data_IF_954679723262
#
_entry.id   IF_954679723262
#
_cell.length_a   1.000
_cell.length_b   1.000
_cell.length_c   1.000
_cell.angle_alpha   90.00
_cell.angle_beta   90.00
_cell.angle_gamma   90.00
#
_symmetry.space_group_name_H-M   'P 1'
#
loop_
_entity.id
_entity.type
_entity.pdbx_description
1 polymer ?
#
# COMPACT_ATOMS: atom_id res chain seq x y z
N UNK A 1 -43.11 47.44 -10.43
CA UNK A 1 -43.34 47.14 -11.88
C UNK A 1 -41.70 46.06 -11.83
N UNK A 2 -41.89 44.81 -11.56
CA UNK A 2 -41.83 43.79 -12.32
C UNK A 2 -40.78 43.56 -13.14
N UNK A 3 -40.05 42.31 -13.55
CA UNK A 3 -40.55 40.87 -12.75
C UNK A 3 -38.96 40.11 -12.80
N UNK A 4 -38.83 39.16 -12.02
CA UNK A 4 -39.37 37.98 -12.15
C UNK A 4 -38.71 37.24 -13.49
N UNK A 5 -37.97 36.46 -13.62
CA UNK A 5 -38.25 35.56 -14.61
C UNK A 5 -37.42 34.24 -13.69
N UNK A 6 -37.90 33.40 -13.59
CA UNK A 6 -37.24 31.62 -13.10
C UNK A 6 -36.95 31.14 -14.75
N UNK A 7 -35.94 30.53 -14.42
CA UNK A 7 -36.11 29.16 -15.94
C UNK A 7 -35.46 27.86 -14.91
N UNK A 8 -36.78 27.17 -15.06
CA UNK A 8 -36.48 25.57 -14.57
C UNK A 8 -36.30 25.09 -16.05
N UNK A 9 -35.60 24.08 -16.33
CA UNK A 9 -35.20 23.34 -17.46
C UNK A 9 -33.85 22.05 -17.08
N UNK A 10 -34.98 21.28 -16.67
CA UNK A 10 -34.26 19.34 -16.99
C UNK A 10 -34.35 19.03 -18.11
N UNK A 11 -33.49 18.26 -18.25
CA UNK A 11 -32.96 17.31 -19.01
C UNK A 11 -31.99 16.98 -19.69
N UNK A 12 -31.29 15.69 -18.75
CA UNK A 12 -30.70 14.74 -19.35
C UNK A 12 -30.12 14.44 -20.02
N UNK A 13 -29.13 13.98 -19.22
CA UNK A 13 -28.12 13.17 -20.35
C UNK A 13 -27.74 11.42 -19.53
N UNK A 14 -28.02 10.96 -19.80
CA UNK A 14 -27.85 9.90 -20.04
C UNK A 14 -26.59 9.13 -19.73
N UNK A 15 -25.75 7.99 -19.28
CA UNK A 15 -25.12 6.99 -19.25
C UNK A 15 -23.64 7.19 -20.08
N UNK A 16 -22.56 7.21 -19.12
CA UNK A 16 -21.69 7.05 -19.03
C UNK A 16 -20.52 6.38 -18.02
N UNK A 17 -21.59 4.66 -17.26
CA UNK A 17 -21.13 4.34 -15.83
C UNK A 17 -19.78 4.00 -16.11
N UNK A 18 -19.00 4.62 -15.76
CA UNK A 18 -17.95 4.60 -15.43
C UNK A 18 -18.15 4.10 -13.86
N UNK A 19 -17.80 2.68 -13.31
CA UNK A 19 -18.31 2.35 -12.37
C UNK A 19 -16.88 3.02 -11.11
N UNK A 20 -16.13 4.34 -11.29
CA UNK A 20 -15.47 4.62 -9.85
C UNK A 20 -15.80 4.09 -8.63
N UNK A 21 -14.52 3.66 -8.03
CA UNK A 21 -14.42 3.06 -6.78
C UNK A 21 -14.22 4.18 -5.93
N UNK A 22 -14.48 5.48 -6.38
CA UNK A 22 -14.22 6.77 -5.46
C UNK A 22 -15.56 7.09 -4.83
N UNK A 23 -15.72 7.65 -3.60
CA UNK A 23 -16.62 8.11 -3.08
C UNK A 23 -16.83 9.72 -3.32
N UNK A 24 -17.97 10.41 -3.82
CA UNK A 24 -17.96 11.47 -4.00
C UNK A 24 -17.07 12.23 -2.96
N UNK A 25 -17.14 13.76 -2.79
CA UNK A 25 -15.76 14.23 -2.16
C UNK A 25 -16.48 14.58 -0.75
N UNK A 26 -17.68 15.05 -0.97
CA UNK A 26 -18.36 15.15 -0.04
C UNK A 26 -19.03 13.94 1.16
N UNK A 27 -18.67 12.58 0.56
CA UNK A 27 -18.92 11.45 1.43
C UNK A 27 -17.65 11.23 1.86
N UNK A 28 -17.04 11.07 0.99
CA UNK A 28 -15.52 10.66 1.44
C UNK A 28 -14.80 11.93 2.89
N UNK A 29 -15.23 12.98 2.97
CA UNK A 29 -15.03 13.79 3.92
C UNK A 29 -16.11 13.44 4.86
N UNK A 30 -17.10 13.05 4.86
CA UNK A 30 -18.37 12.49 5.98
C UNK A 30 -17.65 11.26 6.84
N UNK A 31 -17.23 11.01 5.74
CA UNK A 31 -16.63 9.47 5.82
C UNK A 31 -15.24 9.79 7.08
N UNK A 32 -14.37 10.40 6.92
CA UNK A 32 -13.28 10.61 7.49
C UNK A 32 -14.01 11.59 9.15
N UNK A 33 -15.07 12.36 8.71
CA UNK A 33 -14.87 13.14 10.12
C UNK A 33 -15.67 11.99 11.01
N UNK A 34 -16.33 10.86 10.53
CA UNK A 34 -17.01 9.68 11.26
C UNK A 34 -15.59 8.80 11.96
N UNK A 35 -14.59 8.91 11.18
CA UNK A 35 -13.75 8.08 11.05
C UNK A 35 -12.87 8.64 12.70
N UNK A 36 -12.76 10.12 12.44
CA UNK A 36 -12.03 10.86 13.73
C UNK A 36 -12.83 11.07 14.72
N UNK A 37 -14.27 10.54 14.33
CA UNK A 37 -14.50 11.15 15.95
C UNK A 37 -15.58 9.53 16.53
N UNK A 38 -14.54 8.61 16.16
CA UNK A 38 -14.43 6.98 16.16
C UNK A 38 -15.65 6.51 16.62
N UNK A 39 -16.38 6.83 15.08
CA UNK A 39 -18.25 6.72 14.98
C UNK A 39 -18.84 6.73 15.67
N UNK A 40 -18.63 8.21 16.19
CA UNK A 40 -19.77 8.78 17.09
C UNK A 40 -19.76 10.23 16.48
N UNK A 41 -21.62 9.99 15.67
CA UNK A 41 -22.38 11.03 15.15
C UNK A 41 -22.34 12.09 16.24
N UNK A 42 -22.48 12.07 17.34
CA UNK A 42 -22.59 13.29 18.49
C UNK A 42 -21.43 14.09 18.55
N UNK A 43 -20.00 13.26 18.30
CA UNK A 43 -18.92 14.13 18.04
C UNK A 43 -18.87 14.36 16.86
N UNK A 44 -19.19 14.22 15.39
CA UNK A 44 -19.16 14.95 14.02
C UNK A 44 -19.61 16.23 13.90
N UNK A 45 -19.03 17.44 13.44
CA UNK A 45 -18.88 18.54 13.41
C UNK A 45 -20.48 18.92 12.11
N UNK A 46 -21.21 19.84 12.55
CA UNK A 46 -22.76 19.80 12.19
C UNK A 46 -23.03 20.02 10.43
N UNK A 47 -21.71 20.65 9.65
CA UNK A 47 -21.48 20.28 8.19
C UNK A 47 -21.63 18.79 7.93
N UNK A 48 -21.32 18.07 8.46
CA UNK A 48 -21.02 16.69 8.42
C UNK A 48 -21.68 15.82 8.43
N UNK A 49 -22.80 16.19 9.66
CA UNK A 49 -23.67 14.83 10.61
C UNK A 49 -24.74 14.19 9.88
N UNK A 50 -24.98 15.00 9.17
CA UNK A 50 -26.18 14.15 8.17
C UNK A 50 -26.38 13.01 6.89
N UNK A 51 -24.88 13.56 6.80
CA UNK A 51 -24.30 12.60 5.45
C UNK A 51 -23.37 11.34 6.94
N UNK A 52 -22.72 11.64 7.25
CA UNK A 52 -22.33 10.53 8.18
C UNK A 52 -23.64 9.82 9.00
N UNK A 53 -24.57 10.32 9.02
CA UNK A 53 -26.03 9.70 9.57
C UNK A 53 -26.29 8.66 8.73
N UNK A 54 -26.33 9.48 7.42
CA UNK A 54 -26.52 8.20 6.33
C UNK A 54 -25.64 6.86 5.80
N UNK A 55 -24.50 7.36 5.86
CA UNK A 55 -23.23 6.59 5.75
C UNK A 55 -23.28 5.34 7.07
N UNK A 56 -23.56 5.73 8.39
CA UNK A 56 -23.77 4.99 9.48
C UNK A 56 -24.93 3.86 8.92
N UNK A 57 -26.14 4.64 8.87
CA UNK A 57 -27.11 3.84 8.21
C UNK A 57 -27.15 2.68 7.59
N UNK A 58 -25.97 3.12 6.14
CA UNK A 58 -25.67 1.53 5.31
C UNK A 58 -24.65 1.01 5.90
N UNK A 59 -24.04 1.18 6.92
CA UNK A 59 -23.05 0.67 7.22
C UNK A 59 -23.40 -0.43 8.27
N UNK A 60 -24.39 0.17 9.37
CA UNK A 60 -25.30 -0.68 10.17
C UNK A 60 -26.23 -1.13 9.77
N UNK A 61 -26.53 -1.33 8.36
CA UNK A 61 -27.19 -2.54 7.63
C UNK A 61 -26.11 -3.60 7.19
N UNK A 62 -24.92 -3.71 7.56
CA UNK A 62 -24.18 -4.76 7.33
C UNK A 62 -23.75 -5.15 8.42
N UNK A 63 -23.87 -4.78 9.69
CA UNK A 63 -23.77 -4.88 10.95
C UNK A 63 -25.06 -5.74 11.29
N UNK A 64 -25.42 -6.86 10.59
CA UNK A 64 -26.84 -7.50 11.48
C UNK A 64 -25.91 -8.64 12.72
N UNK A 65 -26.43 -8.17 13.81
CA UNK A 65 -25.89 -9.35 15.13
C UNK A 65 -26.45 -10.85 14.11
N UNK A 66 -25.56 -11.86 14.49
CA UNK A 66 -25.40 -12.96 14.01
C UNK A 66 -27.04 -13.36 14.10
N UNK A 67 -27.72 -13.49 13.13
CA UNK A 67 -28.94 -13.94 13.09
C UNK A 67 -28.54 -16.00 12.90
N UNK A 68 -28.83 -16.48 14.02
CA UNK A 68 -28.48 -18.08 13.60
C UNK A 68 -29.82 -17.90 12.70
N UNK A 69 -29.21 -18.73 11.23
CA UNK A 69 -30.36 -19.27 10.66
C UNK A 69 -30.28 -20.59 10.73
N UNK A 70 -31.70 -20.65 11.15
CA UNK A 70 -32.10 -22.23 11.45
C UNK A 70 -31.45 -22.98 10.02
N UNK A 71 -31.14 -24.25 10.49
CA UNK A 71 -30.45 -25.22 9.57
C UNK A 71 -31.89 -25.86 8.67
N UNK A 72 -32.92 -25.97 9.53
CA UNK A 72 -34.18 -26.51 8.91
C UNK A 72 -34.76 -25.33 7.57
N UNK A 73 -34.29 -23.93 8.07
CA UNK A 73 -35.20 -23.23 6.85
C UNK A 73 -33.90 -22.98 5.87
N UNK A 74 -32.72 -22.94 6.32
CA UNK A 74 -31.82 -23.42 4.50
C UNK A 74 -32.24 -24.55 4.06
N UNK A 75 -32.07 -25.53 4.17
CA UNK A 75 -32.95 -27.33 4.28
C UNK A 75 -33.99 -26.97 3.43
N UNK A 76 -34.58 -26.42 3.86
CA UNK A 76 -36.29 -26.48 3.82
C UNK A 76 -36.65 -25.23 2.26
N UNK A 77 -35.50 -24.58 2.37
CA UNK A 77 -35.26 -23.43 0.92
C UNK A 77 -34.21 -23.93 0.18
N UNK A 78 -33.71 -24.67 0.69
CA UNK A 78 -33.04 -25.50 -1.11
C UNK A 78 -33.88 -26.57 -1.40
N UNK A 79 -34.89 -27.12 -0.85
CA UNK A 79 -35.62 -28.30 -0.95
C UNK A 79 -36.92 -27.83 -1.77
N UNK A 80 -37.19 -26.30 -1.20
CA UNK A 80 -38.12 -25.90 -2.35
C UNK A 80 -37.15 -25.08 -3.18
N UNK A 81 -36.33 -24.83 -3.67
CA UNK A 81 -35.20 -24.33 -5.11
C UNK A 81 -35.20 -25.55 -5.75
N UNK A 82 -34.92 -26.80 -5.05
CA UNK A 82 -34.25 -27.61 -5.90
C UNK A 82 -35.60 -28.29 -6.35
N UNK A 83 -36.59 -28.49 -6.22
CA UNK A 83 -38.09 -29.05 -5.95
C UNK A 83 -38.93 -27.63 -7.24
N UNK A 84 -38.22 -26.52 -7.47
CA UNK A 84 -38.81 -25.35 -8.15
C UNK A 84 -37.74 -25.38 -8.98
N UNK A 85 -36.46 -25.76 -9.23
CA UNK A 85 -35.76 -25.88 -9.87
C UNK A 85 -35.96 -27.00 -11.51
N UNK A 86 -36.87 -28.28 -10.70
CA UNK A 86 -36.84 -29.04 -11.61
C UNK A 86 -38.48 -28.52 -12.11
N UNK A 87 -38.83 -28.32 -11.83
CA UNK A 87 -40.72 -27.50 -11.82
C UNK A 87 -40.33 -26.45 -13.13
N UNK A 88 -39.10 -25.56 -13.29
CA UNK A 88 -39.30 -24.50 -14.17
C UNK A 88 -39.26 -24.96 -15.80
N UNK A 89 -40.06 -26.01 -16.05
CA UNK A 89 -40.76 -26.50 -16.90
C UNK A 89 -41.47 -26.80 -16.90
N UNK A 90 -42.77 -26.76 -16.61
CA UNK A 90 -44.25 -26.15 -16.74
C UNK A 90 -45.47 -25.99 -15.49
N UNK A 91 -45.91 -24.84 -15.91
CA UNK A 91 -46.58 -23.85 -15.12
C UNK A 91 -47.34 -24.51 -14.78
N UNK A 92 -47.67 -23.98 -12.97
CA UNK A 92 -48.69 -24.39 -11.88
C UNK A 92 -49.53 -24.83 -12.35
N UNK A 93 -50.33 -25.95 -11.32
CA UNK A 93 -51.37 -26.37 -10.42
C UNK A 93 -51.45 -26.67 -9.57
N UNK A 94 -52.06 -26.54 -8.37
CA UNK A 94 -52.50 -27.20 -7.35
C UNK A 94 -53.10 -28.34 -7.45
N UNK A 95 -52.25 -29.25 -7.27
CA UNK A 95 -52.95 -30.96 -7.62
C UNK A 95 -52.40 -31.64 -6.38
N UNK A 96 -53.03 -32.18 -5.71
CA UNK A 96 -52.39 -33.40 -4.63
C UNK A 96 -51.93 -34.67 -5.49
N UNK A 97 -51.22 -35.61 -5.32
CA UNK A 97 -50.25 -35.96 -5.74
C UNK A 97 -51.71 -37.28 -6.77
N UNK A 98 -51.51 -36.91 -8.18
CA UNK A 98 -52.35 -37.75 -8.86
C UNK A 98 -51.41 -39.01 -9.52
N UNK A 99 -52.05 -40.55 -8.89
CA UNK A 99 -51.72 -41.17 -9.62
C UNK A 99 -51.10 -41.25 -11.10
N UNK A 100 -50.45 -41.59 -11.05
CA UNK A 100 -49.80 -42.48 -12.90
C UNK A 100 -51.44 -42.65 -13.57
N UNK A 101 -51.58 -42.76 -14.93
CA UNK A 101 -52.74 -42.75 -15.80
C UNK A 101 -53.01 -44.16 -15.38
N UNK A 102 -51.13 -45.39 -15.44
CA UNK A 102 -51.12 -46.46 -15.41
C UNK A 102 -52.01 -47.25 -14.49
N UNK A 103 -51.22 -46.12 -13.04
CA UNK A 103 -51.75 -47.08 -11.71
C UNK A 103 -53.03 -46.56 -11.17
N UNK A 104 -54.11 -45.48 -11.81
CA UNK A 104 -55.05 -44.87 -12.12
C UNK A 104 -56.10 -46.10 -12.24
N UNK A 105 -55.66 -46.20 -13.87
CA UNK A 105 -56.38 -47.57 -14.52
C UNK A 105 -56.50 -49.18 -13.81
N UNK A 106 -55.48 -49.13 -13.60
CA UNK A 106 -54.84 -50.57 -12.66
C UNK A 106 -55.74 -50.92 -11.20
N UNK A 107 -55.66 -49.80 -10.76
CA UNK A 107 -56.34 -49.69 -9.40
C UNK A 107 -58.16 -49.59 -9.00
N UNK A 108 -58.32 -48.98 -10.89
CA UNK A 108 -59.84 -48.69 -10.65
C UNK A 108 -60.37 -49.86 -11.30
N UNK A 109 -59.49 -50.79 -12.26
CA UNK A 109 -59.71 -52.15 -12.73
C UNK A 109 -59.92 -52.67 -11.62
N UNK A 110 -58.43 -52.82 -10.82
CA UNK A 110 -58.49 -53.89 -9.39
C UNK A 110 -60.20 -53.68 -8.39
N UNK A 111 -60.99 -52.02 -8.21
CA UNK A 111 -62.10 -51.61 -7.70
C UNK A 111 -63.12 -52.39 -8.55
N UNK A 112 -63.40 -52.51 -9.59
CA UNK A 112 -64.41 -53.39 -10.07
C UNK A 112 -64.35 -54.47 -10.37
N UNK A 113 -63.30 -55.37 -10.16
CA UNK A 113 -63.31 -56.12 -9.70
C UNK A 113 -63.37 -57.39 -7.98
N UNK A 114 -63.70 -56.33 -7.35
CA UNK A 114 -63.85 -56.07 -5.95
C UNK A 114 -62.61 -56.71 -4.95
N UNK A 115 -61.81 -55.92 -5.34
CA UNK A 115 -60.21 -56.27 -5.02
C UNK A 115 -59.45 -57.80 -5.40
N UNK A 116 -59.89 -58.50 -6.30
CA UNK A 116 -59.52 -59.66 -6.42
C UNK A 116 -58.41 -59.42 -7.67
N UNK A 117 -57.46 -59.88 -8.18
CA UNK A 117 -56.66 -59.69 -9.32
C UNK A 117 -57.55 -60.68 -10.72
N UNK A 118 -58.24 -60.18 -11.34
CA UNK A 118 -58.90 -61.09 -12.25
C UNK A 118 -57.83 -61.97 -13.17
N UNK A 119 -58.22 -63.26 -14.14
CA UNK A 119 -56.96 -63.99 -14.85
C UNK A 119 -57.31 -62.73 -16.27
N UNK A 120 -56.06 -62.33 -16.06
CA UNK A 120 -55.74 -61.42 -17.28
C UNK A 120 -55.61 -59.97 -16.70
N UNK A 121 -55.50 -59.39 -15.28
CA UNK A 121 -55.22 -58.16 -15.31
C UNK A 121 -53.52 -58.14 -15.07
N UNK A 122 -53.27 -56.52 -15.11
CA UNK A 122 -52.18 -56.14 -15.45
C UNK A 122 -50.99 -55.93 -14.20
N UNK A 123 -49.67 -56.79 -14.67
CA UNK A 123 -48.84 -56.66 -12.82
C UNK A 123 -49.04 -55.99 -12.01
N UNK A 124 -49.31 -54.79 -12.60
CA UNK A 124 -49.33 -53.52 -11.46
C UNK A 124 -50.73 -53.48 -10.64
N UNK A 125 -51.90 -54.36 -11.01
CA UNK A 125 -52.88 -54.44 -9.99
C UNK A 125 -52.67 -56.01 -9.08
N UNK A 126 -52.18 -56.56 -9.51
CA UNK A 126 -51.66 -57.85 -8.84
C UNK A 126 -50.62 -57.27 -7.52
N UNK A 127 -49.40 -56.39 -8.10
CA UNK A 127 -48.86 -55.39 -6.62
C UNK A 127 -49.91 -54.83 -5.79
N UNK A 128 -50.87 -53.96 -6.45
CA UNK A 128 -51.90 -53.64 -5.78
C UNK A 128 -52.73 -54.56 -4.90
N UNK A 129 -53.33 -54.82 -5.14
CA UNK A 129 -53.96 -56.51 -4.39
C UNK A 129 -52.72 -56.91 -3.44
N UNK A 130 -51.34 -57.55 -3.41
CA UNK A 130 -51.04 -57.34 -2.37
C UNK A 130 -50.46 -56.93 -1.47
N UNK A 131 -50.39 -55.72 -2.02
CA UNK A 131 -50.67 -54.45 -0.85
C UNK A 131 -51.94 -54.17 0.84
N UNK A 132 -52.98 -54.65 -0.52
CA UNK A 132 -54.33 -54.16 0.46
C UNK A 132 -54.64 -55.49 1.05
N UNK A 133 -53.92 -56.86 1.08
CA UNK A 133 -53.66 -58.18 1.72
C UNK A 133 -53.22 -57.98 2.81
N UNK A 134 -52.16 -57.15 3.19
CA UNK A 134 -51.12 -56.98 3.96
C UNK A 134 -51.77 -56.09 4.94
N UNK A 135 -53.09 -55.45 5.32
CA UNK A 135 -54.39 -54.86 5.65
C UNK A 135 -54.95 -55.71 6.21
N UNK A 136 -55.49 -57.03 5.44
CA UNK A 136 -56.48 -57.64 5.77
C UNK A 136 -56.25 -59.04 6.92
N UNK A 137 -55.06 -59.37 7.32
CA UNK A 137 -54.57 -60.27 8.14
C UNK A 137 -55.18 -60.31 9.43
N UNK A 138 -56.10 -61.05 9.78
CA UNK A 138 -56.88 -61.57 10.68
C UNK A 138 -55.91 -61.58 11.82
N UNK A 139 -55.81 -60.71 12.74
CA UNK A 139 -55.24 -60.18 14.40
C UNK A 139 -55.32 -62.13 15.14
N UNK A 140 -54.69 -62.67 14.85
CA UNK A 140 -55.30 -64.11 15.56
C UNK A 140 -54.68 -63.67 17.14
N UNK A 141 -55.37 -63.22 18.05
CA UNK A 141 -55.05 -63.18 19.09
C UNK A 141 -54.66 -64.45 20.29
N UNK A 142 -53.56 -64.59 20.40
CA UNK A 142 -53.31 -65.83 21.14
C UNK A 142 -53.58 -65.81 22.83
N UNK A 143 -54.41 -66.53 23.23
CA UNK A 143 -54.66 -66.80 24.57
C UNK A 143 -53.95 -67.36 25.45
N UNK A 144 -52.94 -66.75 26.18
CA UNK A 144 -52.39 -67.12 27.43
C UNK A 144 -51.81 -65.54 27.79
N UNK A 145 -52.27 -65.34 29.27
CA UNK A 145 -51.78 -64.31 30.45
C UNK A 145 -50.45 -64.01 30.11
N UNK A 146 -50.42 -62.67 29.20
CA UNK A 146 -49.48 -61.70 29.16
C UNK A 146 -49.81 -60.84 30.46
N UNK A 147 -49.27 -60.52 31.21
CA UNK A 147 -50.02 -59.25 32.24
C UNK A 147 -49.11 -57.92 31.64
N UNK A 148 -50.45 -57.12 31.87
CA UNK A 148 -50.07 -55.38 31.25
C UNK A 148 -49.35 -54.80 31.52
N UNK A 149 -48.00 -55.26 32.64
CA UNK A 149 -46.57 -54.73 32.77
C UNK A 149 -45.88 -55.27 32.22
N UNK A 150 -45.99 -56.20 31.40
CA UNK A 150 -44.44 -57.20 30.73
C UNK A 150 -44.92 -56.72 29.48
N UNK A 151 -45.88 -56.56 28.33
CA UNK A 151 -46.49 -55.56 27.66
C UNK A 151 -46.14 -54.24 27.34
N UNK A 152 -46.17 -53.54 28.51
CA UNK A 152 -45.43 -52.53 28.66
C UNK A 152 -44.00 -52.21 28.76
N UNK A 153 -43.60 -53.02 29.68
CA UNK A 153 -41.47 -53.29 30.09
C UNK A 153 -41.71 -53.55 28.25
N UNK A 154 -41.95 -54.34 27.76
CA UNK A 154 -41.82 -54.45 26.26
C UNK A 154 -41.61 -53.38 24.89
N UNK A 155 -42.72 -52.68 25.44
CA UNK A 155 -43.21 -51.74 24.55
C UNK A 155 -42.12 -50.44 24.88
N UNK A 156 -42.60 -50.21 26.29
CA UNK A 156 -41.51 -48.98 26.43
C UNK A 156 -39.77 -49.66 25.94
N UNK A 157 -39.18 -51.10 26.43
CA UNK A 157 -38.29 -51.23 26.14
C UNK A 157 -38.14 -50.98 24.25
N UNK A 158 -39.11 -51.27 23.47
CA UNK A 158 -39.15 -51.29 21.96
C UNK A 158 -38.68 -49.24 21.46
N UNK A 159 -39.53 -48.81 22.07
CA UNK A 159 -39.69 -47.53 21.40
C UNK A 159 -38.52 -46.66 22.52
N UNK A 160 -37.41 -47.12 23.32
CA UNK A 160 -36.46 -46.70 23.91
C UNK A 160 -35.59 -46.66 23.15
N UNK A 161 -35.18 -48.04 23.00
CA UNK A 161 -34.39 -48.83 22.13
C UNK A 161 -34.74 -48.33 20.16
N UNK A 162 -35.96 -48.10 20.03
CA UNK A 162 -36.04 -46.93 18.74
C UNK A 162 -35.52 -45.44 18.87
N UNK A 163 -35.42 -44.97 19.80
CA UNK A 163 -35.43 -43.67 20.49
C UNK A 163 -33.26 -43.08 20.24
N UNK A 164 -32.95 -44.38 20.80
CA UNK A 164 -31.93 -44.43 20.43
C UNK A 164 -30.80 -45.04 19.45
N UNK A 165 -31.66 -45.56 18.65
CA UNK A 165 -31.26 -45.82 17.35
C UNK A 165 -31.76 -45.27 16.38
N UNK A 166 -32.44 -43.49 16.26
CA UNK A 166 -33.06 -42.34 16.14
C UNK A 166 -31.91 -41.62 16.22
N UNK A 167 -31.58 -41.62 17.46
CA UNK A 167 -30.34 -40.42 17.87
C UNK A 167 -28.94 -40.68 17.58
N UNK A 168 -28.67 -41.95 17.67
CA UNK A 168 -27.28 -42.56 16.91
C UNK A 168 -27.53 -42.05 15.48
N UNK A 169 -29.02 -42.28 14.56
CA UNK A 169 -28.68 -41.76 13.04
C UNK A 169 -28.69 -40.67 12.63
N UNK A 170 -29.27 -39.58 13.81
CA UNK A 170 -29.09 -37.94 13.97
C UNK A 170 -27.73 -37.34 14.53
N UNK A 171 -27.08 -38.57 15.36
CA UNK A 171 -25.52 -38.05 15.37
C UNK A 171 -24.54 -38.06 13.94
N UNK A 172 -24.61 -36.93 13.36
CA UNK A 172 -23.62 -36.74 12.20
C UNK A 172 -22.15 -36.06 13.30
N UNK A 173 -21.58 -37.09 13.58
CA UNK A 173 -20.61 -37.32 14.08
C UNK A 173 -19.71 -36.26 13.22
N UNK A 174 -19.17 -35.12 13.04
CA UNK A 174 -18.95 -34.43 12.37
C UNK A 174 -17.73 -34.68 11.49
N UNK A 175 -17.65 -34.02 10.28
CA UNK A 175 -16.81 -34.53 9.46
C UNK A 175 -15.52 -33.70 9.68
N UNK A 176 -15.63 -33.06 10.87
CA UNK A 176 -14.58 -32.21 10.76
C UNK A 176 -13.58 -33.07 11.84
N UNK A 177 -14.30 -33.78 12.70
CA UNK A 177 -13.78 -34.75 13.45
C UNK A 177 -12.90 -36.03 12.89
N UNK A 178 -13.57 -36.38 11.88
CA UNK A 178 -12.93 -37.32 11.27
C UNK A 178 -11.60 -36.76 9.81
N UNK A 179 -11.54 -35.25 9.61
CA UNK A 179 -11.21 -34.93 8.92
C UNK A 179 -9.35 -34.67 9.89
N UNK A 180 -9.39 -34.36 10.94
CA UNK A 180 -8.43 -33.68 11.96
C UNK A 180 -7.20 -34.93 12.08
N UNK A 181 -7.15 -36.04 11.62
CA UNK A 181 -6.13 -36.91 11.74
C UNK A 181 -4.90 -37.28 10.84
N UNK A 182 -5.26 -35.91 10.18
CA UNK A 182 -3.95 -35.81 8.77
C UNK A 182 -3.28 -35.33 9.78
N UNK A 183 -2.31 -36.11 10.31
CA UNK A 183 -0.98 -35.78 10.68
C UNK A 183 -0.03 -35.10 10.20
N UNK A 184 0.19 -33.82 10.65
CA UNK A 184 1.26 -32.91 10.40
C UNK A 184 2.14 -33.33 9.40
N UNK A 185 2.66 -33.36 8.23
CA UNK A 185 3.43 -34.07 7.71
C UNK A 185 4.79 -32.97 7.46
N UNK A 186 5.67 -33.41 7.76
CA UNK A 186 6.94 -32.26 7.50
C UNK A 186 7.09 -31.67 6.11
N UNK A 187 6.48 -32.90 4.69
CA UNK A 187 6.91 -32.27 3.99
C UNK A 187 6.12 -31.03 3.39
N UNK A 188 4.37 -31.32 3.83
CA UNK A 188 3.91 -29.98 3.58
C UNK A 188 4.01 -28.78 4.36
N UNK A 189 4.44 -28.91 5.41
CA UNK A 189 5.12 -27.37 6.11
C UNK A 189 6.21 -27.15 5.14
N UNK A 190 6.99 -27.68 4.58
CA UNK A 190 8.47 -27.32 3.70
C UNK A 190 8.15 -27.24 2.62
N UNK A 191 6.61 -27.32 2.15
CA UNK A 191 5.99 -26.92 0.30
C UNK A 191 5.97 -25.21 0.96
N UNK A 192 4.99 -25.56 2.01
CA UNK A 192 4.54 -24.07 2.29
C UNK A 192 5.25 -23.07 2.94
N UNK A 193 6.58 -23.44 3.68
CA UNK A 193 7.43 -22.64 4.11
C UNK A 193 8.52 -22.07 2.51
N UNK A 194 8.70 -23.04 1.43
CA UNK A 194 9.10 -22.68 0.65
C UNK A 194 8.71 -22.03 -0.42
N UNK A 195 7.21 -22.33 -0.64
CA UNK A 195 6.33 -20.72 -1.15
C UNK A 195 6.67 -19.68 -1.10
N UNK A 196 6.49 -19.47 0.54
CA UNK A 196 6.11 -18.27 1.72
C UNK A 196 7.96 -17.20 1.21
N UNK A 197 8.95 -18.60 1.55
CA UNK A 197 10.41 -17.72 1.53
C UNK A 197 10.42 -17.40 -0.57
N UNK A 198 10.30 -17.95 -1.44
CA UNK A 198 9.91 -17.38 -3.02
C UNK A 198 9.19 -16.48 -3.26
N UNK A 199 8.41 -16.17 -2.66
CA UNK A 199 7.26 -15.13 -2.69
C UNK A 199 7.89 -13.69 -1.64
N UNK A 200 8.79 -14.10 -0.45
CA UNK A 200 9.56 -13.11 -0.13
C UNK A 200 10.80 -12.94 -0.60
N UNK A 201 11.23 -13.55 -1.30
CA UNK A 201 12.57 -13.43 -1.83
C UNK A 201 12.20 -12.06 -2.82
N UNK A 202 11.31 -12.42 -3.47
CA UNK A 202 10.92 -11.61 -4.96
C UNK A 202 10.39 -10.24 -4.14
N UNK A 203 9.92 -10.28 -3.44
CA UNK A 203 8.66 -8.82 -2.83
C UNK A 203 9.74 -7.84 -1.96
N UNK A 204 11.07 -8.61 -1.68
CA UNK A 204 11.67 -7.94 -0.76
C UNK A 204 13.01 -6.67 -1.54
N UNK A 205 13.18 -7.00 -2.57
CA UNK A 205 14.24 -6.12 -3.17
C UNK A 205 12.85 -4.94 -3.96
N UNK A 206 11.66 -5.44 -4.37
CA UNK A 206 11.23 -4.34 -4.66
C UNK A 206 10.43 -3.14 -3.58
N UNK A 207 10.30 -4.06 -2.36
CA UNK A 207 10.30 -3.04 -0.73
C UNK A 207 11.60 -1.93 -0.53
N UNK A 208 12.56 -2.80 -0.71
CA UNK A 208 13.76 -1.45 -0.37
C UNK A 208 13.75 -0.72 -1.23
N UNK A 209 13.84 -1.04 -2.74
CA UNK A 209 13.96 0.07 -3.97
C UNK A 209 12.42 1.18 -3.89
N UNK A 210 11.18 0.59 -2.99
CA UNK A 210 10.52 1.15 -2.57
C UNK A 210 10.57 2.23 -1.89
N UNK A 211 11.40 2.11 -0.67
CA UNK A 211 11.67 2.94 0.55
C UNK A 211 13.01 3.93 0.28
N UNK A 212 13.76 3.27 -0.80
CA UNK A 212 14.56 4.43 -1.18
C UNK A 212 14.11 5.44 -2.09
N UNK A 213 13.09 4.95 -3.13
CA UNK A 213 12.33 6.25 -3.53
C UNK A 213 11.70 7.13 -2.74
N UNK A 214 10.81 6.30 -1.85
CA UNK A 214 10.59 7.50 -0.85
C UNK A 214 11.16 8.33 0.25
N UNK A 215 12.48 7.80 0.83
CA UNK A 215 13.12 8.23 0.84
C UNK A 215 13.97 9.43 0.45
N UNK A 216 14.02 9.07 -1.11
CA UNK A 216 15.18 10.23 -1.78
C UNK A 216 13.89 11.12 -2.29
N UNK A 217 12.43 11.14 -2.66
CA UNK A 217 11.31 12.10 -2.93
C UNK A 217 11.29 13.04 -1.49
N UNK A 218 11.14 12.21 -0.24
CA UNK A 218 11.14 13.27 0.92
C UNK A 218 12.36 14.39 0.88
N UNK A 219 13.73 13.36 0.76
CA UNK A 219 14.86 15.13 0.59
C UNK A 219 14.31 15.81 -0.25
N UNK A 220 14.53 15.46 -1.91
CA UNK A 220 14.10 16.01 -2.91
C UNK A 220 13.07 17.20 -2.05
N UNK A 221 11.92 17.08 -1.51
CA UNK A 221 10.97 17.56 -1.06
C UNK A 221 11.75 19.14 0.06
N UNK A 222 11.95 18.33 0.77
CA UNK A 222 12.87 18.66 2.02
C UNK A 222 13.95 20.06 1.63
N UNK A 223 14.62 19.83 0.15
CA UNK A 223 15.34 20.72 -0.64
C UNK A 223 14.63 21.86 -1.30
N UNK A 224 13.53 21.26 -1.78
CA UNK A 224 12.23 22.46 -2.14
C UNK A 224 11.97 23.59 -1.44
N UNK A 225 11.65 22.57 -0.04
CA UNK A 225 11.19 23.71 0.79
C UNK A 225 12.25 24.63 1.20
N UNK A 226 13.65 24.38 1.61
CA UNK A 226 14.70 25.00 1.37
C UNK A 226 14.85 26.33 0.27
N UNK A 227 14.62 25.87 -1.35
CA UNK A 227 14.94 27.01 -2.08
C UNK A 227 13.35 28.05 -1.87
N UNK A 228 12.40 27.47 -1.53
CA UNK A 228 11.64 28.74 -1.01
C UNK A 228 12.40 29.80 0.14
N UNK A 229 12.61 29.11 1.02
CA UNK A 229 13.60 29.86 1.94
C UNK A 229 14.53 30.83 1.67
N UNK A 230 15.45 30.15 0.70
CA UNK A 230 16.60 30.84 -0.32
C UNK A 230 15.91 32.17 -1.23
N UNK A 231 14.73 31.94 -1.62
CA UNK A 231 13.70 32.87 -2.77
C UNK A 231 13.43 33.68 -1.72
N UNK A 232 13.08 33.82 -0.61
CA UNK A 232 12.09 34.58 0.27
C UNK A 232 13.24 35.77 0.87
N UNK A 233 14.83 35.16 1.41
CA UNK A 233 15.71 35.83 1.77
C UNK A 233 16.36 36.17 0.76
N UNK A 234 16.18 36.41 -0.32
CA UNK A 234 17.01 37.39 -1.35
C UNK A 234 15.84 38.04 -1.04
N UNK A 235 14.83 38.16 -1.79
CA UNK A 235 13.66 39.09 -1.62
C UNK A 235 14.10 40.02 -0.36
N UNK A 236 14.24 40.14 1.11
CA UNK A 236 14.51 40.74 1.78
C UNK A 236 15.61 40.96 1.89
N UNK A 237 17.00 40.66 0.77
CA UNK A 237 18.27 40.92 1.20
C UNK A 237 18.80 41.64 -0.01
N UNK A 238 18.14 42.13 -0.68
CA UNK A 238 18.52 42.52 -2.24
C UNK A 238 19.47 41.66 -3.01
N UNK A 239 18.55 40.38 -3.20
CA UNK A 239 18.83 39.50 -4.06
C UNK A 239 20.27 38.50 -3.83
N UNK A 240 20.71 38.41 -3.01
CA UNK A 240 22.13 38.04 -2.00
C UNK A 240 21.64 37.00 -1.34
N UNK A 241 23.05 36.05 -1.40
CA UNK A 241 22.61 34.67 -1.20
C UNK A 241 22.62 34.52 0.03
N UNK A 242 22.23 33.74 1.38
CA UNK A 242 22.82 34.04 2.73
C UNK A 242 24.65 34.13 2.92
N UNK A 243 24.40 34.26 3.91
CA UNK A 243 25.84 34.97 4.25
C UNK A 243 25.93 35.67 5.76
N UNK A 244 26.86 34.66 6.70
CA UNK A 244 26.77 35.21 8.45
C UNK A 244 27.73 36.06 8.57
N UNK A 245 28.85 37.05 7.79
CA UNK A 245 30.11 37.05 7.85
C UNK A 245 31.06 37.75 7.03
N UNK A 246 32.21 38.46 6.86
CA UNK A 246 33.27 38.30 6.04
C UNK A 246 33.67 37.40 6.04
N UNK A 247 32.88 36.93 4.94
CA UNK A 247 33.84 35.18 4.21
C UNK A 247 35.03 36.19 2.92
N UNK A 248 36.08 36.32 3.29
CA UNK A 248 37.18 36.57 2.91
C UNK A 248 38.02 35.44 1.88
N UNK A 249 38.07 35.64 0.90
CA UNK A 249 38.82 34.69 0.02
C UNK A 249 40.13 34.66 0.36
N UNK A 250 40.71 32.93 0.67
CA UNK A 250 41.83 32.67 1.01
C UNK A 250 41.89 32.20 2.83
N UNK A 251 40.83 32.68 3.04
CA UNK A 251 40.48 31.79 4.39
C UNK A 251 39.88 30.49 4.64
N UNK A 252 40.07 29.73 5.97
CA UNK A 252 39.35 28.70 6.12
C UNK A 252 37.71 28.52 5.90
N UNK A 253 37.20 27.92 5.40
CA UNK A 253 35.64 27.82 5.81
C UNK A 253 35.03 26.71 6.03
N UNK A 254 35.87 25.92 6.50
CA UNK A 254 35.25 24.46 6.64
C UNK A 254 35.16 24.23 8.32
N UNK A 255 35.65 24.71 8.87
CA UNK A 255 35.85 25.32 10.42
C UNK A 255 34.32 24.82 10.80
N UNK A 256 33.41 23.84 10.97
CA UNK A 256 31.90 24.13 11.72
C UNK A 256 32.03 24.14 12.91
N UNK A 257 30.90 25.11 13.09
CA UNK A 257 30.93 25.84 14.97
C UNK A 257 31.80 26.59 15.37
N UNK A 258 33.13 26.72 15.13
CA UNK A 258 34.15 27.60 15.51
C UNK A 258 33.64 28.93 15.37
N UNK A 259 33.47 29.83 14.76
CA UNK A 259 33.30 31.15 14.21
C UNK A 259 32.60 31.06 13.13
N UNK A 260 31.97 32.06 12.77
CA UNK A 260 31.02 32.70 11.76
C UNK A 260 31.68 32.81 10.60
N UNK A 261 33.34 33.58 10.55
CA UNK A 261 34.39 33.64 9.67
C UNK A 261 34.97 32.90 9.04
N UNK A 262 35.24 31.44 9.70
CA UNK A 262 35.59 30.55 9.37
C UNK A 262 34.83 29.51 9.03
N UNK A 263 33.79 29.37 8.92
CA UNK A 263 32.64 28.20 8.57
C UNK A 263 31.56 28.96 7.26
N UNK A 264 31.72 28.19 5.65
CA UNK A 264 30.91 28.15 4.92
C UNK A 264 29.25 27.67 5.68
N UNK A 265 29.43 26.84 6.43
CA UNK A 265 28.16 26.30 7.04
C UNK A 265 27.27 27.11 7.86
N UNK A 266 27.76 28.20 8.46
CA UNK A 266 27.53 29.50 8.86
C UNK A 266 26.46 30.46 8.10
N UNK A 267 27.26 30.35 7.00
CA UNK A 267 26.29 31.16 6.11
C UNK A 267 24.88 30.80 5.54
N UNK A 268 25.25 29.03 5.38
CA UNK A 268 23.73 28.34 5.33
C UNK A 268 22.64 28.83 6.35
N UNK A 269 23.61 28.75 7.41
CA UNK A 269 22.83 28.38 8.92
C UNK A 269 21.92 30.37 9.01
N UNK A 270 22.33 31.03 8.44
CA UNK A 270 21.69 32.51 8.30
C UNK A 270 19.94 32.45 8.29
N UNK A 271 19.71 31.26 7.38
CA UNK A 271 18.62 31.23 6.97
C UNK A 271 17.77 31.09 8.32
N UNK A 272 18.23 30.08 8.85
CA UNK A 272 17.52 29.55 10.21
C UNK A 272 17.56 30.70 11.14
N UNK A 273 19.06 31.85 11.35
CA UNK A 273 19.09 32.24 12.00
C UNK A 273 17.79 33.59 12.20
N UNK A 274 17.55 34.04 10.68
CA UNK A 274 16.95 35.38 9.98
C UNK A 274 15.06 34.39 10.07
N UNK A 275 14.68 33.54 10.04
CA UNK A 275 13.66 32.92 10.19
C UNK A 275 13.09 32.43 9.05
N UNK A 276 13.91 32.34 7.78
CA UNK A 276 13.30 32.13 6.97
C UNK A 276 13.51 30.47 6.42
N UNK A 277 14.06 29.42 7.28
CA UNK A 277 14.02 28.43 7.45
C UNK A 277 13.66 27.86 9.39
N UNK A 278 13.53 26.75 8.69
CA UNK A 278 13.82 25.61 10.08
C UNK A 278 14.61 24.97 9.97
N UNK A 279 15.51 24.59 11.20
CA UNK A 279 16.30 23.76 11.43
C UNK A 279 16.31 22.22 10.56
N UNK A 280 15.03 21.72 10.64
CA UNK A 280 14.26 20.78 10.27
C UNK A 280 14.45 20.87 8.57
N UNK A 281 14.12 21.57 7.97
CA UNK A 281 14.19 22.20 6.53
C UNK A 281 15.38 22.18 5.96
N UNK A 282 16.48 22.08 6.97
CA UNK A 282 18.01 21.71 6.53
C UNK A 282 18.56 20.53 6.72
N UNK A 283 17.70 19.74 7.01
CA UNK A 283 18.28 18.03 7.61
C UNK A 283 17.77 17.09 7.03
N UNK A 284 18.47 16.43 6.03
CA UNK A 284 18.43 15.25 5.07
C UNK A 284 17.98 14.27 6.05
N UNK A 285 17.22 13.42 5.50
CA UNK A 285 16.72 12.35 6.11
C UNK A 285 17.80 10.94 5.98
N UNK A 286 18.31 11.11 4.84
CA UNK A 286 19.55 10.47 4.75
C UNK A 286 20.85 10.55 5.62
N UNK A 287 20.96 11.52 6.02
CA UNK A 287 21.98 12.14 7.35
C UNK A 287 21.70 11.77 8.41
N UNK A 288 22.12 10.96 9.50
CA UNK A 288 21.81 10.14 10.48
C UNK A 288 22.47 11.26 11.72
N UNK A 289 22.85 11.68 11.51
CA UNK A 289 23.46 12.53 12.37
C UNK A 289 23.42 14.07 12.44
N UNK A 290 21.98 14.73 11.50
CA UNK A 290 21.64 15.48 10.72
C UNK A 290 21.01 16.25 12.46
N UNK A 291 21.07 17.43 12.51
CA UNK A 291 20.35 18.49 13.89
C UNK A 291 18.87 18.09 13.23
N UNK A 292 18.10 17.82 13.97
CA UNK A 292 16.63 18.31 13.92
C UNK A 292 15.60 19.03 14.87
N UNK A 293 16.50 19.42 15.79
CA UNK A 293 15.98 20.05 17.01
C UNK A 293 16.77 21.33 17.52
N UNK A 294 16.14 22.66 17.36
CA UNK A 294 17.06 23.81 18.07
C UNK A 294 17.54 23.51 19.58
N UNK A 295 18.69 23.34 19.47
CA UNK A 295 19.80 22.76 20.85
C UNK A 295 19.75 24.84 21.35
N UNK A 296 19.90 25.62 20.40
CA UNK A 296 20.53 26.53 20.60
C UNK A 296 20.17 27.37 19.31
N UNK A 297 18.83 28.51 19.54
CA UNK A 297 18.27 29.16 18.33
C UNK A 297 19.23 30.68 18.37
N UNK A 298 20.21 30.99 19.45
CA UNK A 298 21.13 31.87 19.09
C UNK A 298 22.63 31.80 18.64
N UNK A 299 22.93 30.64 17.99
CA UNK A 299 23.87 29.94 17.85
C UNK A 299 24.61 30.65 16.43
N UNK A 300 25.64 30.69 15.78
CA UNK A 300 25.75 31.44 14.70
C UNK A 300 25.60 30.10 13.55
N UNK A 301 26.16 28.66 13.93
CA UNK A 301 26.67 27.58 13.34
C UNK A 301 25.76 26.01 13.36
N UNK A 302 25.99 25.07 13.12
CA UNK A 302 26.23 23.63 13.40
C UNK A 302 26.92 23.34 14.99
N UNK A 303 26.71 22.52 15.26
CA UNK A 303 27.59 22.28 16.26
C UNK A 303 28.88 21.59 16.31
N UNK A 304 28.82 20.81 15.07
CA UNK A 304 30.19 20.18 14.23
C UNK A 304 29.32 19.88 12.55
N UNK A 305 30.65 19.78 12.60
CA UNK A 305 30.37 19.35 10.59
C UNK A 305 29.32 17.89 10.52
N UNK A 306 29.24 17.05 11.13
CA UNK A 306 28.42 15.73 10.98
C UNK A 306 26.92 16.18 11.03
N UNK A 307 26.77 17.45 11.65
CA UNK A 307 25.24 17.73 11.61
C UNK A 307 24.67 18.43 10.62
N UNK A 308 25.76 19.05 9.75
CA UNK A 308 25.42 19.69 8.44
C UNK A 308 25.35 18.67 7.14
N UNK A 309 23.73 18.52 6.92
CA UNK A 309 23.08 17.47 5.82
C UNK A 309 23.49 18.45 4.21
N UNK A 310 23.78 19.71 4.38
CA UNK A 310 23.61 20.08 3.03
C UNK A 310 25.16 20.95 2.87
N UNK A 311 25.72 20.40 1.83
CA UNK A 311 27.30 21.35 0.94
C UNK A 311 26.48 22.70 0.41
N UNK A 312 26.93 24.22 1.10
CA UNK A 312 26.83 25.28 0.60
C UNK A 312 27.55 25.72 -0.84
N UNK A 313 27.07 26.70 -1.17
CA UNK A 313 28.35 27.56 -2.11
C UNK A 313 29.03 28.33 -1.58
N UNK A 314 30.07 27.80 -2.31
CA UNK A 314 31.65 28.77 -1.24
C UNK A 314 31.30 29.96 -1.54
N UNK A 315 31.17 30.91 -0.47
CA UNK A 315 31.16 32.13 -0.31
C UNK A 315 32.10 33.18 -0.07
N UNK A 316 33.42 32.36 0.02
CA UNK A 316 34.66 32.88 0.34
C UNK A 316 35.16 33.28 -0.93
N UNK A 317 35.05 33.90 -1.62
CA UNK A 317 35.28 34.50 -2.47
C UNK A 317 34.19 36.34 -2.84
N UNK A 318 35.49 37.23 -3.67
CA UNK A 318 35.27 38.65 -3.34
C UNK A 318 33.89 39.07 -4.13
N UNK A 319 33.34 40.07 -3.28
CA UNK A 319 31.72 40.19 -3.35
C UNK A 319 31.44 40.48 -4.57
N UNK A 320 31.87 40.94 -5.69
CA UNK A 320 31.71 40.83 -7.10
C UNK A 320 31.47 39.60 -7.79
N UNK A 321 32.05 38.69 -7.26
CA UNK A 321 31.81 37.06 -7.69
C UNK A 321 31.41 36.07 -6.86
N UNK A 322 30.42 36.53 -5.85
CA UNK A 322 29.52 35.64 -4.81
C UNK A 322 28.35 35.92 -6.14
N UNK A 323 27.42 34.86 -6.02
CA UNK A 323 26.26 34.30 -7.09
C UNK A 323 25.21 34.51 -6.49
N UNK A 324 24.15 35.26 -7.26
CA UNK A 324 22.86 35.80 -6.55
C UNK A 324 21.94 34.90 -6.71
N UNK A 325 20.64 34.95 -5.81
CA UNK A 325 19.70 34.34 -5.95
C UNK A 325 19.14 33.93 -7.37
N UNK A 326 19.13 35.34 -8.49
CA UNK A 326 18.16 35.22 -9.26
C UNK A 326 19.41 35.38 -10.43
N UNK A 327 20.47 34.99 -10.23
CA UNK A 327 21.19 35.34 -11.64
C UNK A 327 20.66 34.33 -12.55
N UNK A 328 21.00 34.76 -13.87
CA UNK A 328 20.36 34.00 -15.45
C UNK A 328 21.79 32.91 -15.45
N UNK A 329 22.68 33.05 -14.97
CA UNK A 329 23.59 31.97 -15.19
C UNK A 329 23.17 30.42 -13.71
N UNK A 330 22.02 29.14 -14.26
CA UNK A 330 21.54 28.61 -13.41
C UNK A 330 22.79 28.06 -12.82
N UNK A 331 23.07 28.50 -11.33
CA UNK A 331 24.03 27.70 -10.57
C UNK A 331 23.79 26.38 -9.09
N UNK A 332 24.71 25.58 -8.81
CA UNK A 332 24.41 25.08 -7.69
C UNK A 332 23.87 25.83 -6.66
N UNK A 333 23.04 26.40 -6.01
CA UNK A 333 23.19 27.03 -4.58
C UNK A 333 23.81 26.24 -3.70
N UNK A 334 22.86 25.01 -3.38
CA UNK A 334 23.20 24.40 -2.45
C UNK A 334 22.73 22.45 -2.86
N UNK A 335 23.87 21.57 -1.79
CA UNK A 335 23.26 20.10 -2.41
C UNK A 335 23.05 19.27 -1.29
N UNK A 336 23.37 17.73 -1.91
CA UNK A 336 23.91 16.86 -0.47
C UNK A 336 25.04 17.15 -0.23
N UNK A 337 25.66 16.82 1.20
CA UNK A 337 26.69 16.63 1.66
C UNK A 337 27.85 16.35 0.93
N UNK A 338 28.88 17.41 0.73
CA UNK A 338 30.06 16.71 -0.43
C UNK A 338 30.72 15.61 0.81
N UNK A 339 31.27 14.28 0.25
CA UNK A 339 31.66 13.31 0.34
C UNK A 339 33.63 13.99 0.55
N UNK A 340 33.87 14.55 -0.52
CA UNK A 340 35.32 15.19 -1.11
C UNK A 340 35.90 15.78 0.51
N UNK A 341 34.81 16.51 1.21
CA UNK A 341 35.23 17.24 1.96
C UNK A 341 35.76 16.85 3.57
N UNK A 342 34.36 15.70 3.87
CA UNK A 342 34.45 14.64 5.09
C UNK A 342 36.16 13.93 4.65
N UNK A 343 36.37 13.53 3.46
CA UNK A 343 38.12 12.82 3.89
C UNK A 343 38.92 14.03 3.53
N UNK A 344 39.01 15.09 3.10
CA UNK A 344 40.08 16.07 3.48
C UNK A 344 40.21 16.12 4.68
N UNK A 345 39.28 16.69 5.27
CA UNK A 345 39.77 17.12 6.76
C UNK A 345 39.87 15.77 7.56
N UNK A 346 40.19 14.52 7.14
CA UNK A 346 40.76 13.78 7.49
C UNK A 346 41.66 13.11 7.02
N UNK A 347 42.47 13.96 6.34
CA UNK A 347 43.77 13.69 5.14
C UNK A 347 43.67 12.24 4.41
N UNK A 348 42.81 12.00 4.04
CA UNK A 348 42.31 10.75 3.30
C UNK A 348 42.21 11.09 1.95
N UNK A 349 42.79 9.84 1.05
CA UNK A 349 42.85 10.30 -0.42
C UNK A 349 40.76 10.29 -0.69
N UNK A 350 40.91 11.22 -1.84
CA UNK A 350 39.59 12.16 -2.47
C UNK A 350 39.84 11.54 -3.82
N UNK A 351 38.11 10.78 -3.93
CA UNK A 351 38.13 10.83 -5.11
C UNK A 351 36.75 11.71 -5.63
N UNK A 352 36.80 12.42 -6.28
CA UNK A 352 35.94 13.64 -7.34
C UNK A 352 34.83 13.31 -7.57
N UNK A 353 35.09 11.95 -8.05
CA UNK A 353 33.73 11.35 -8.58
C UNK A 353 32.78 10.80 -7.32
N UNK A 354 33.21 10.98 -6.57
CA UNK A 354 32.43 10.54 -4.91
C UNK A 354 31.00 10.96 -4.99
N UNK A 355 29.95 10.18 -4.47
CA UNK A 355 28.26 11.09 -4.55
C UNK A 355 28.41 11.15 -3.08
N UNK A 356 27.31 12.07 -2.81
CA UNK A 356 27.05 12.10 -1.52
C UNK A 356 26.68 11.23 -0.61
N UNK A 357 27.09 10.87 0.74
CA UNK A 357 26.72 9.49 1.54
C UNK A 357 25.57 9.94 2.18
N UNK A 358 24.78 10.72 2.15
CA UNK A 358 23.25 10.91 2.51
C UNK A 358 22.13 9.86 1.71
N UNK A 359 22.67 9.52 0.85
CA UNK A 359 21.64 8.86 -0.30
C UNK A 359 23.12 7.70 -0.31
N UNK A 360 23.87 7.32 0.56
CA UNK A 360 24.79 5.99 0.62
C UNK A 360 25.33 6.02 -1.04
N UNK A 361 25.99 7.08 -1.64
CA UNK A 361 26.68 6.43 -2.75
C UNK A 361 25.74 6.93 -3.96
N UNK A 362 24.96 6.92 -4.20
CA UNK A 362 23.96 6.05 -4.96
C UNK A 362 23.49 7.15 -6.11
N UNK A 363 24.01 8.45 -5.59
CA UNK A 363 23.72 10.30 -6.19
C UNK A 363 23.19 11.48 -5.16
N UNK A 364 23.25 12.52 -5.14
CA UNK A 364 22.79 13.90 -4.55
C UNK A 364 21.53 14.37 -5.18
N UNK A 365 21.07 15.21 -4.33
CA UNK A 365 19.79 16.04 -4.41
C UNK A 365 20.75 17.64 -4.78
N UNK A 366 20.59 18.22 -5.62
CA UNK A 366 21.40 19.40 -5.97
C UNK A 366 20.09 20.22 -6.35
N UNK A 367 20.39 21.57 -5.49
CA UNK A 367 19.03 23.05 -5.20
C UNK A 367 19.95 23.80 -6.46
N UNK A 368 18.80 24.71 -7.57
CA UNK A 368 19.57 24.96 -8.27
C UNK A 368 19.07 27.06 -7.83
N UNK A 369 19.75 27.82 -8.36
CA UNK A 369 19.45 29.03 -7.91
C UNK A 369 18.09 29.55 -7.92
N UNK A 370 17.44 29.03 -8.96
CA UNK A 370 16.00 29.08 -9.90
C UNK A 370 15.04 28.62 -8.70
N UNK A 371 15.65 27.98 -7.61
CA UNK A 371 14.70 27.27 -6.67
C UNK A 371 14.58 25.82 -7.01
N UNK A 372 15.22 25.55 -8.21
CA UNK A 372 14.63 23.62 -8.77
C UNK A 372 15.01 22.85 -7.89
N UNK A 373 15.25 21.84 -8.13
CA UNK A 373 15.69 20.53 -7.13
C UNK A 373 16.01 19.75 -8.69
N UNK A 374 17.04 19.13 -8.47
CA UNK A 374 17.46 18.31 -9.22
C UNK A 374 18.58 16.59 -8.60
N UNK A 375 17.61 15.83 -9.11
CA UNK A 375 18.54 14.20 -8.38
C UNK A 375 19.65 14.49 -9.78
N UNK A 376 20.94 14.38 -8.67
CA UNK A 376 22.09 14.02 -9.81
C UNK A 376 22.95 12.56 -9.62
N UNK A 377 23.16 11.69 -10.32
CA UNK A 377 24.00 10.11 -10.46
C UNK A 377 25.66 10.75 -10.50
N UNK A 378 25.79 11.51 -10.50
CA UNK A 378 27.24 11.98 -10.89
C UNK A 378 27.51 13.26 -10.23
N UNK A 379 29.18 13.53 -9.94
CA UNK A 379 28.63 14.87 -9.23
C UNK A 379 29.44 16.13 -10.28
N UNK A 380 29.31 16.01 -11.85
CA UNK A 380 29.42 16.35 -12.33
C UNK A 380 27.98 17.21 -13.16
N UNK A 381 28.23 18.36 -13.38
CA UNK A 381 27.45 19.57 -14.26
C UNK A 381 27.40 19.17 -15.53
N UNK A 382 26.31 19.50 -16.23
CA UNK A 382 25.92 19.78 -17.78
C UNK A 382 26.81 20.01 -18.35
N UNK A 383 27.66 21.35 -17.83
CA UNK A 383 28.88 22.23 -18.35
C UNK A 383 30.40 21.45 -18.50
N UNK A 384 30.54 20.17 -17.79
CA UNK A 384 31.18 19.42 -17.21
C UNK A 384 31.83 19.47 -16.16
N UNK A 385 31.64 20.87 -15.07
CA UNK A 385 32.33 21.25 -13.62
C UNK A 385 31.63 20.68 -12.82
N UNK A 386 33.13 20.08 -11.83
CA UNK A 386 33.07 19.31 -10.72
C UNK A 386 32.09 19.71 -9.59
N UNK A 387 31.24 20.09 -8.90
CA UNK A 387 30.43 20.69 -7.75
C UNK A 387 31.51 20.40 -6.59
N UNK A 388 32.48 19.28 -6.83
CA UNK A 388 33.06 19.21 -5.54
C UNK A 388 34.33 19.65 -5.63
N UNK A 389 34.50 20.32 -6.25
CA UNK A 389 36.05 20.95 -6.56
C UNK A 389 36.44 22.42 -7.29
N UNK A 390 37.35 23.34 -7.09
CA UNK A 390 37.39 24.04 -7.54
C UNK A 390 38.32 24.21 -9.41
N UNK A 391 37.69 24.75 -10.51
CA UNK A 391 38.00 24.33 -11.47
C UNK A 391 39.84 24.21 -11.72
N UNK A 392 40.09 25.04 -11.18
CA UNK A 392 42.01 25.06 -11.41
C UNK A 392 42.27 24.10 -10.87
N UNK A 393 41.47 22.88 -9.99
CA UNK A 393 42.08 21.66 -9.28
C UNK A 393 42.20 20.82 -10.41
N UNK A 394 40.71 21.19 -10.62
CA UNK A 394 40.25 19.93 -12.28
C UNK A 394 40.99 19.97 -13.19
N UNK A 395 41.53 21.39 -13.67
CA UNK A 395 41.89 21.47 -14.91
C UNK A 395 43.87 21.09 -14.21
N UNK A 396 44.38 20.69 -13.31
CA UNK A 396 45.59 20.44 -13.22
C UNK A 396 45.16 18.90 -13.20
N UNK A 397 43.98 18.00 -12.04
CA UNK A 397 43.73 16.74 -12.42
C UNK A 397 43.42 16.13 -13.87
N UNK A 398 43.39 16.89 -14.85
CA UNK A 398 42.72 16.69 -16.19
C UNK A 398 44.32 16.81 -16.85
N UNK A 399 45.42 17.57 -16.80
CA UNK A 399 46.16 17.47 -17.38
C UNK A 399 47.24 16.79 -16.52
N UNK A 400 47.08 16.28 -15.64
CA UNK A 400 48.09 14.20 -15.08
C UNK A 400 47.16 13.68 -15.85
N UNK A 401 45.46 13.40 -16.08
CA UNK A 401 45.21 12.53 -16.48
C UNK A 401 45.31 12.16 -17.87
N UNK A 402 45.71 13.12 -18.69
CA UNK A 402 46.11 13.37 -19.82
C UNK A 402 47.26 12.68 -20.09
N UNK A 403 47.63 11.73 -21.04
CA UNK A 403 48.76 10.67 -21.44
C UNK A 403 49.40 12.46 -21.86
N UNK A 404 51.10 12.49 -21.74
CA UNK A 404 51.85 13.18 -22.17
C UNK A 404 51.66 13.39 -23.81
N UNK A 405 50.85 14.08 -24.46
CA UNK A 405 50.51 14.00 -25.60
C UNK A 405 51.11 15.31 -26.21
N UNK A 406 52.62 14.77 -26.66
CA UNK A 406 53.75 16.36 -27.20
C UNK A 406 52.20 16.11 -28.88
N UNK A 407 52.38 17.25 -29.24
CA UNK A 407 51.97 17.54 -30.73
C UNK A 407 52.76 16.63 -31.68
N UNK A 408 52.15 16.16 -32.79
CA UNK A 408 53.41 15.46 -33.28
C UNK A 408 55.27 16.08 -33.48
N UNK A 409 55.84 15.30 -33.44
CA UNK A 409 57.01 16.52 -33.96
C UNK A 409 57.03 16.31 -35.36
N UNK A 410 57.08 17.52 -35.85
CA UNK A 410 57.71 18.04 -37.61
C UNK A 410 58.53 17.56 -38.01
N UNK A 411 59.65 17.04 -37.16
CA UNK A 411 61.13 16.86 -37.55
C UNK A 411 61.35 17.99 -38.02
N UNK A 412 60.88 19.68 -37.73
CA UNK A 412 61.54 20.76 -37.68
C UNK A 412 62.09 21.34 -36.07
N UNK A 413 61.94 20.47 -35.33
CA UNK A 413 62.31 21.02 -33.82
C UNK A 413 63.78 21.04 -33.93
N UNK A 414 64.19 22.32 -33.00
CA UNK A 414 66.02 22.34 -32.65
C UNK A 414 65.67 21.89 -31.17
N UNK A 415 67.67 21.43 -30.70
CA UNK A 415 67.46 21.92 -29.32
C UNK A 415 67.70 22.85 -29.21
N UNK A 416 67.24 23.85 -27.54
CA UNK A 416 68.05 25.27 -26.97
C UNK A 416 69.10 24.54 -26.14
N UNK A 417 70.00 25.65 -25.39
CA UNK A 417 71.17 25.75 -25.29
C UNK A 417 71.00 24.50 -23.89
N UNK A 418 71.56 23.75 -23.31
CA UNK A 418 71.82 22.72 -22.79
C UNK A 418 70.60 21.87 -22.95
N UNK A 419 70.03 21.28 -23.70
CA UNK A 419 68.94 20.83 -24.04
C UNK A 419 68.94 18.73 -24.77
N UNK A 420 69.37 18.16 -24.13
CA UNK A 420 69.85 17.04 -25.18
C UNK A 420 68.29 16.25 -25.83
N UNK A 421 68.66 16.94 -26.96
CA UNK A 421 67.57 16.27 -28.20
C UNK A 421 68.07 15.41 -28.85
N UNK A 422 67.59 14.02 -28.99
CA UNK A 422 68.57 12.97 -29.37
C UNK A 422 67.30 12.36 -30.72
N UNK A 423 67.43 12.62 -31.97
CA UNK A 423 67.20 11.79 -32.72
C UNK A 423 67.73 10.83 -33.64
N UNK A 424 67.07 9.62 -34.04
CA UNK A 424 67.95 8.37 -34.53
C UNK A 424 68.76 8.81 -36.12
#
# INVERSE_FOLDING_TARGET
>A
MTGLNGNIGGSGNEGQGEWGTTLAQADAAALDALIESNWNLAQVGVLHRERAAQILAVLGSLDAPGVSVDAALEDMTMLRVTGVVGAFGHGGSTDAPELSRSDAKALDALVHTGYVPGPGGSERASRYASLLALLDTPMTMPSASVGMGDLVTRTLGRVQSHVEKQADRFSIASEAERSSRRGFRMADLLSVAAMLAFGTIAIWPMLTAAKERSRRMACENTMATAGIAFGTYSGDNRDSMPLASSCEAGSQWWNVGQSPEQSNSANLFTLIRTGHAKVEDLACNGNPSACRCITNATGFDWKKLSDVSYSYQNMYTPAARRPRWSDDNRSVAMIDRSPVILKAIRRELINPMDNSPNHGGLGQNALLTDGSTNWMRNPVLENGDNVWLPRQLEQVLNRIRSKPTAQPLRGTEAPDLGDAFLVP
#
